data_IF_100966109407
#
_entry.id   IF_100966109407
#
_cell.length_a   1.000
_cell.length_b   1.000
_cell.length_c   1.000
_cell.angle_alpha   90.00
_cell.angle_beta   90.00
_cell.angle_gamma   90.00
#
_symmetry.space_group_name_H-M   'P 1'
#
loop_
_entity.id
_entity.type
_entity.pdbx_description
1 polymer ?
#
# COMPACT_ATOMS: atom_id res chain seq x y z
N UNK A 1 4.33 16.89 1.96
CA UNK A 1 2.85 17.30 2.48
C UNK A 1 3.41 17.34 4.38
N UNK A 2 2.19 17.20 4.93
CA UNK A 2 2.79 17.03 6.39
C UNK A 2 2.66 15.34 6.49
N UNK A 3 3.98 15.41 7.21
CA UNK A 3 4.27 13.88 7.23
C UNK A 3 3.88 13.27 8.36
N UNK A 4 3.07 13.71 9.58
CA UNK A 4 2.19 13.43 10.92
C UNK A 4 1.51 12.21 10.43
N UNK A 5 0.69 12.74 9.05
CA UNK A 5 -0.63 12.59 9.11
C UNK A 5 -0.72 11.43 7.48
N UNK A 6 0.34 10.91 7.07
CA UNK A 6 0.05 10.14 6.36
C UNK A 6 -0.12 8.24 6.26
N UNK A 7 0.99 8.01 7.42
CA UNK A 7 1.08 6.24 7.67
C UNK A 7 -0.42 6.51 8.49
N UNK A 8 -0.89 5.07 8.69
CA UNK A 8 -2.17 4.54 9.38
C UNK A 8 -1.74 4.76 10.56
N UNK A 9 -2.13 5.82 11.69
CA UNK A 9 -1.89 5.40 13.21
C UNK A 9 -2.22 4.10 13.43
N UNK A 10 -1.48 3.29 14.65
CA UNK A 10 -1.74 2.18 14.93
C UNK A 10 -3.26 1.55 15.76
N UNK A 11 -3.64 2.99 16.53
CA UNK A 11 -4.90 2.43 17.44
C UNK A 11 -6.46 3.09 16.59
N UNK A 12 -6.17 3.38 15.57
CA UNK A 12 -7.23 3.62 14.82
C UNK A 12 -6.99 1.91 13.69
N UNK A 13 -5.91 0.99 13.59
CA UNK A 13 -5.27 0.34 12.67
C UNK A 13 -5.95 -0.86 13.90
N UNK A 14 -5.87 -1.09 15.50
CA UNK A 14 -6.43 -2.00 16.06
C UNK A 14 -7.50 -2.70 15.66
N UNK A 15 -8.83 -2.21 15.52
CA UNK A 15 -9.98 -3.11 15.24
C UNK A 15 -10.04 -3.79 13.85
N UNK A 16 -9.31 -3.14 13.02
CA UNK A 16 -8.97 -3.81 11.35
C UNK A 16 -8.06 -5.36 11.62
N UNK A 17 -6.82 -5.01 12.74
CA UNK A 17 -6.07 -6.02 13.04
C UNK A 17 -6.75 -6.98 13.82
N UNK A 18 -7.47 -6.69 14.80
CA UNK A 18 -8.69 -7.86 15.37
C UNK A 18 -9.33 -8.57 14.85
N UNK A 19 -10.05 -7.95 13.80
CA UNK A 19 -10.97 -8.43 12.65
C UNK A 19 -10.19 -9.62 12.31
N UNK A 20 -9.50 -9.09 11.33
CA UNK A 20 -8.20 -10.51 10.71
C UNK A 20 -7.69 -11.73 11.43
N UNK A 21 -7.46 -11.16 12.73
CA UNK A 21 -6.89 -12.24 13.47
C UNK A 21 -7.80 -13.15 13.57
N UNK A 22 -9.38 -12.53 14.83
CA UNK A 22 -10.35 -13.28 14.91
C UNK A 22 -10.62 -14.14 13.78
N UNK A 23 -10.87 -13.81 12.34
CA UNK A 23 -11.16 -14.34 11.07
C UNK A 23 -10.07 -15.61 10.57
N UNK A 24 -8.81 -14.85 10.43
CA UNK A 24 -7.77 -16.13 10.72
C UNK A 24 -7.73 -17.33 11.31
N UNK A 25 -7.59 -16.97 12.75
CA UNK A 25 -7.66 -17.94 13.77
C UNK A 25 -8.94 -19.01 13.16
N UNK A 26 -10.01 -18.60 13.30
CA UNK A 26 -11.01 -18.96 13.30
C UNK A 26 -11.61 -19.87 11.59
N UNK A 27 -10.42 -19.62 11.24
CA UNK A 27 -10.17 -20.42 9.97
C UNK A 27 -8.76 -21.53 9.53
N UNK A 28 -8.15 -20.77 9.61
CA UNK A 28 -6.71 -21.56 9.65
C UNK A 28 -6.26 -22.07 11.20
N UNK A 29 -5.03 -23.36 10.59
CA UNK A 29 -4.78 -24.00 11.49
C UNK A 29 -3.29 -22.79 12.35
N UNK A 30 -3.12 -22.78 13.40
CA UNK A 30 -2.35 -21.95 13.98
C UNK A 30 -0.91 -21.66 13.60
N UNK A 31 -0.51 -22.85 12.85
CA UNK A 31 0.92 -22.69 11.82
C UNK A 31 0.80 -21.81 10.86
N UNK A 32 0.04 -22.18 10.19
CA UNK A 32 -0.32 -21.80 8.87
C UNK A 32 -1.08 -19.98 9.66
N UNK A 33 -1.94 -19.84 10.30
CA UNK A 33 -2.18 -18.22 10.60
C UNK A 33 -0.79 -17.35 10.99
N UNK A 34 -0.17 -18.18 11.71
CA UNK A 34 1.91 -17.22 11.96
C UNK A 34 2.17 -17.42 10.73
N UNK A 35 2.03 -18.28 9.80
CA UNK A 35 2.91 -17.52 8.48
C UNK A 35 2.06 -16.56 7.68
N UNK A 36 0.55 -16.73 7.32
CA UNK A 36 -0.11 -15.55 6.64
C UNK A 36 -0.52 -14.54 7.22
N UNK A 37 -0.68 -14.64 8.49
CA UNK A 37 -0.27 -13.39 9.54
C UNK A 37 0.29 -12.55 9.33
N UNK A 38 1.76 -12.87 9.58
CA UNK A 38 3.06 -12.52 9.48
C UNK A 38 3.38 -11.88 8.14
N UNK A 39 3.16 -12.77 7.18
CA UNK A 39 3.75 -12.14 5.95
C UNK A 39 2.72 -11.12 5.79
N UNK A 40 1.20 -11.13 6.06
CA UNK A 40 0.59 -10.00 5.68
C UNK A 40 0.63 -9.14 6.11
N UNK A 41 1.31 -8.71 7.67
CA UNK A 41 1.69 -7.51 8.56
C UNK A 41 2.94 -7.01 7.61
N UNK A 42 3.66 -7.64 7.40
CA UNK A 42 4.71 -7.50 6.43
C UNK A 42 4.66 -7.23 5.70
N UNK A 43 3.84 -7.16 4.64
CA UNK A 43 3.43 -7.00 3.65
C UNK A 43 2.68 -5.27 3.64
N UNK A 44 1.93 -5.29 4.75
CA UNK A 44 1.39 -4.17 4.92
C UNK A 44 2.45 -2.65 5.36
N UNK A 45 3.13 -3.18 6.03
CA UNK A 45 4.31 -2.54 6.45
C UNK A 45 5.26 -1.77 5.05
N UNK A 46 5.60 -2.92 3.97
CA UNK A 46 6.12 -2.73 3.01
C UNK A 46 5.03 -1.74 2.37
N UNK A 47 4.13 -1.53 2.28
CA UNK A 47 2.68 -1.12 1.86
C UNK A 47 3.02 0.91 2.47
N UNK A 48 2.53 0.75 3.53
CA UNK A 48 3.19 2.01 4.70
C UNK A 48 4.13 3.25 4.42
N UNK A 49 5.32 1.61 4.10
CA UNK A 49 6.18 2.60 4.08
C UNK A 49 6.81 2.97 2.63
N UNK A 50 6.27 2.32 1.79
CA UNK A 50 6.23 2.87 -0.10
C UNK A 50 5.49 3.97 -0.16
N UNK A 51 4.43 4.23 0.94
CA UNK A 51 3.45 5.41 0.73
C UNK A 51 4.21 6.83 1.26
N UNK A 52 4.64 6.63 2.51
CA UNK A 52 5.32 7.35 3.08
C UNK A 52 6.72 7.99 2.44
N UNK A 53 8.05 6.95 1.57
CA UNK A 53 8.48 7.33 0.59
C UNK A 53 8.22 7.88 -0.53
N UNK A 54 7.44 7.70 -1.46
CA UNK A 54 6.92 8.52 -2.47
C UNK A 54 6.11 9.63 -2.33
N UNK A 55 5.98 9.83 -1.06
CA UNK A 55 5.24 11.45 -0.45
C UNK A 55 6.49 12.38 -0.27
N UNK A 56 7.48 11.89 -0.02
CA UNK A 56 8.65 12.79 0.73
C UNK A 56 10.74 12.04 0.18
N UNK A 57 10.21 11.54 -0.41
CA UNK A 57 11.74 11.49 -1.07
C UNK A 57 11.70 11.79 -2.94
N UNK A 58 12.84 11.71 -3.27
CA UNK A 58 12.91 11.88 -4.88
C UNK A 58 13.97 10.52 -4.97
N UNK A 59 12.83 9.52 -5.56
CA UNK A 59 14.09 8.50 -6.27
C UNK A 59 14.38 9.05 -7.86
N UNK A 60 15.41 7.99 -8.02
CA UNK A 60 16.31 8.22 -9.15
C UNK A 60 15.28 8.67 -10.52
N UNK A 61 15.54 9.00 -11.21
CA UNK A 61 14.41 9.58 -12.67
C UNK A 61 14.33 7.89 -13.55
N UNK A 62 13.55 7.75 -14.43
CA UNK A 62 13.79 6.25 -15.08
C UNK A 62 13.67 4.81 -14.01
N UNK A 63 13.58 4.67 -13.01
CA UNK A 63 13.92 4.11 -12.08
C UNK A 63 12.57 3.33 -11.92
N UNK A 64 12.40 2.40 -11.10
CA UNK A 64 10.54 1.60 -11.07
C UNK A 64 10.11 2.53 -9.87
N UNK A 65 10.95 2.42 -8.83
CA UNK A 65 10.82 3.76 -7.47
C UNK A 65 9.83 5.18 -7.88
N UNK A 66 10.64 5.46 -9.28
CA UNK A 66 10.40 6.85 -10.04
C UNK A 66 9.28 6.56 -10.21
N UNK A 67 8.97 5.47 -11.33
CA UNK A 67 7.80 5.69 -12.06
C UNK A 67 6.32 5.80 -10.72
N UNK A 68 6.53 4.77 -9.86
CA UNK A 68 5.43 4.84 -8.81
C UNK A 68 5.03 6.20 -7.97
N UNK A 69 6.18 6.44 -7.63
CA UNK A 69 6.42 7.84 -7.31
C UNK A 69 5.15 9.08 -8.13
N UNK A 70 5.51 9.07 -9.56
CA UNK A 70 4.77 10.02 -10.61
C UNK A 70 3.87 9.23 -10.50
N UNK A 71 3.32 7.93 -10.39
CA UNK A 71 1.93 6.90 -10.82
C UNK A 71 1.12 7.75 -9.56
N UNK A 72 1.90 7.40 -8.58
CA UNK A 72 0.72 7.85 -6.53
C UNK A 72 0.46 9.53 -7.09
N UNK A 73 1.80 10.19 -7.27
CA UNK A 73 1.80 11.66 -7.55
C UNK A 73 0.36 12.12 -8.35
N UNK A 74 0.42 11.41 -9.55
CA UNK A 74 -0.53 11.71 -10.45
C UNK A 74 -2.48 11.45 -9.76
N UNK A 75 -2.46 10.18 -9.06
CA UNK A 75 -3.31 9.56 -8.45
C UNK A 75 -4.21 11.24 -7.74
N UNK A 76 -3.12 11.54 -6.78
CA UNK A 76 -3.43 12.51 -5.70
C UNK A 76 -3.67 13.80 -6.62
N UNK A 77 -3.15 14.26 -7.68
CA UNK A 77 -3.47 15.50 -8.06
C UNK A 77 -4.14 15.43 -9.90
N UNK A 78 -4.15 14.64 -10.79
CA UNK A 78 -5.06 14.55 -12.02
C UNK A 78 -5.88 13.69 -11.63
N UNK A 79 -6.12 12.67 -11.46
CA UNK A 79 -7.01 11.64 -11.68
C UNK A 79 -7.40 10.59 -9.89
N UNK A 80 -7.99 11.02 -9.57
CA UNK A 80 -8.13 10.50 -8.03
C UNK A 80 -9.19 9.52 -7.84
N UNK A 81 -9.55 8.66 -9.12
CA UNK A 81 -10.35 7.80 -9.21
C UNK A 81 -9.47 6.43 -10.19
N UNK A 82 -8.19 6.74 -10.15
CA UNK A 82 -7.49 5.77 -11.35
C UNK A 82 -6.14 5.57 -9.99
N UNK A 83 -5.28 4.58 -10.68
CA UNK A 83 -4.15 4.55 -10.02
C UNK A 83 -4.08 4.07 -8.29
N UNK A 84 -4.89 3.56 -7.95
CA UNK A 84 -4.93 2.92 -6.71
C UNK A 84 -3.75 2.00 -5.68
N UNK A 85 -3.05 1.23 -6.94
CA UNK A 85 -1.98 0.92 -6.74
C UNK A 85 -0.57 1.48 -5.74
N UNK A 86 -0.25 1.14 -4.93
CA UNK A 86 1.03 1.78 -4.21
C UNK A 86 2.22 1.36 -4.66
N UNK A 87 2.00 -0.23 -3.84
CA UNK A 87 3.37 -0.82 -3.52
C UNK A 87 3.59 -1.71 -5.13
N UNK A 88 2.22 -2.32 -6.07
CA UNK A 88 2.47 -2.38 -7.15
C UNK A 88 1.26 -1.94 -8.33
N UNK A 89 1.19 -2.18 -9.55
CA UNK A 89 0.12 -1.68 -10.17
C UNK A 89 -0.50 -2.58 -11.07
N UNK A 90 -0.31 -4.20 -10.71
CA UNK A 90 -1.14 -5.07 -10.61
C UNK A 90 -2.32 -5.26 -11.24
N UNK A 91 -3.26 -4.97 -9.66
CA UNK A 91 -4.55 -5.15 -9.33
C UNK A 91 -5.03 -3.74 -10.32
N UNK A 92 -4.33 -2.73 -10.53
CA UNK A 92 -4.64 -1.61 -11.56
C UNK A 92 -5.22 -2.19 -12.86
N UNK A 93 -4.38 -3.02 -13.15
CA UNK A 93 -4.44 -3.45 -14.63
C UNK A 93 -6.00 -4.65 -14.28
N UNK A 94 -5.84 -5.56 -13.31
CA UNK A 94 -6.89 -6.48 -13.05
C UNK A 94 -8.47 -6.14 -13.31
N UNK A 95 -8.50 -4.90 -12.06
CA UNK A 95 -9.79 -3.97 -12.45
C UNK A 95 -9.76 -3.00 -13.30
N UNK A 96 -8.87 -2.54 -14.09
CA UNK A 96 -8.97 -1.69 -14.75
C UNK A 96 -9.17 -0.25 -14.43
N UNK A 97 -8.33 0.33 -13.95
CA UNK A 97 -8.23 1.10 -12.83
C UNK A 97 -6.86 2.00 -13.14
N UNK A 98 -5.97 1.31 -14.10
CA UNK A 98 -4.42 2.01 -14.24
C UNK A 98 -4.17 3.82 -14.90
N UNK A 99 -3.79 4.04 -14.37
CA UNK A 99 -3.93 5.75 -13.97
C UNK A 99 -2.48 6.38 -15.40
N UNK A 100 -2.38 7.07 -14.98
CA UNK A 100 -1.03 7.84 -16.04
C UNK A 100 0.29 7.50 -15.09
N UNK A 101 1.32 7.78 -16.52
CA UNK A 101 2.78 7.28 -14.85
C UNK A 101 3.72 8.22 -15.58
N UNK A 102 4.73 8.66 -15.54
CA UNK A 102 6.04 9.45 -16.13
C UNK A 102 5.59 9.46 -17.44
N UNK A 103 6.06 10.38 -18.51
CA UNK A 103 6.10 10.46 -19.44
C UNK A 103 7.45 10.03 -19.98
#
# INVERSE_FOLDING_TARGET
MDGDRLVFPPVPAAPIVAFFYYLYTSLLPYDLFCCFGAGKLFGYIIYDCSHYYFHHADPLPGTNLHFRKVYHNNHHFKHFDLAFGISTVLWDYVFNTVGAGPL
#
